data_IF_398283567786
#
_entry.id   IF_398283567786
#
_cell.length_a   1.000
_cell.length_b   1.000
_cell.length_c   1.000
_cell.angle_alpha   90.00
_cell.angle_beta   90.00
_cell.angle_gamma   90.00
#
_symmetry.space_group_name_H-M   'P 1'
#
loop_
_entity.id
_entity.type
_entity.pdbx_description
1 polymer ?
#
# COMPACT_ATOMS: atom_id res chain seq x y z
N UNK A 1 11.74 -12.35 -1.05
CA UNK A 1 11.34 -11.05 -1.10
C UNK A 1 12.12 -9.72 -1.15
N UNK A 2 12.03 -8.52 -1.67
CA UNK A 2 12.85 -7.67 -1.10
C UNK A 2 11.44 -6.52 -0.99
N UNK A 3 11.63 -5.76 -0.21
CA UNK A 3 10.55 -5.05 -0.10
C UNK A 3 11.34 -3.43 0.87
N UNK A 4 10.64 -2.41 -0.43
CA UNK A 4 11.58 -1.33 -0.44
C UNK A 4 10.20 -0.63 -0.18
N UNK A 5 10.84 0.58 0.82
CA UNK A 5 9.62 1.86 0.82
C UNK A 5 10.10 3.23 -0.21
N UNK A 6 9.37 4.03 -0.57
CA UNK A 6 9.12 5.44 -0.89
C UNK A 6 9.49 6.16 0.25
N UNK A 7 10.27 7.69 -0.28
CA UNK A 7 10.39 8.75 0.55
C UNK A 7 8.49 8.89 1.14
N UNK A 8 7.24 8.75 0.41
CA UNK A 8 6.53 9.78 0.41
C UNK A 8 5.60 8.19 1.37
N UNK A 9 6.24 6.75 1.49
CA UNK A 9 5.35 6.04 2.35
C UNK A 9 6.11 5.64 3.37
N UNK A 10 7.15 6.03 3.48
CA UNK A 10 8.63 6.16 4.81
C UNK A 10 7.10 7.34 5.50
N UNK A 11 7.50 8.69 5.00
CA UNK A 11 6.82 10.10 5.90
C UNK A 11 5.57 9.69 6.00
N UNK A 12 4.63 9.00 5.46
CA UNK A 12 2.77 8.33 5.84
C UNK A 12 2.65 7.67 6.88
N UNK A 13 4.02 6.37 6.82
CA UNK A 13 3.80 5.15 8.07
C UNK A 13 4.43 6.31 9.64
N UNK A 14 5.31 7.30 9.32
CA UNK A 14 5.81 8.13 10.51
C UNK A 14 4.71 8.88 11.30
N UNK A 15 3.55 9.01 10.28
CA UNK A 15 2.39 10.25 11.07
C UNK A 15 1.54 9.54 11.73
N UNK A 16 1.49 8.06 11.38
CA UNK A 16 0.15 6.80 11.70
C UNK A 16 0.45 6.95 13.56
N UNK A 17 -0.55 7.20 14.46
CA UNK A 17 -0.84 7.26 15.82
C UNK A 17 -1.55 6.45 16.34
N UNK A 18 -2.72 5.81 15.44
CA UNK A 18 -3.38 4.73 16.08
C UNK A 18 -3.01 3.63 16.02
N UNK A 19 -3.15 2.61 17.29
CA UNK A 19 -2.09 1.15 16.86
C UNK A 19 -3.17 0.29 15.85
N UNK A 20 -4.36 0.72 15.57
CA UNK A 20 -5.30 0.13 15.09
C UNK A 20 -4.93 0.09 13.59
N UNK A 21 -4.78 1.49 12.83
CA UNK A 21 -4.47 1.67 11.94
C UNK A 21 -2.97 1.48 11.27
N UNK A 22 -1.93 1.35 12.17
CA UNK A 22 -0.47 0.63 11.95
C UNK A 22 -0.95 -0.82 12.09
N UNK A 23 -1.21 -1.65 12.52
CA UNK A 23 -1.87 -2.68 12.55
C UNK A 23 -2.45 -3.42 11.33
N UNK A 24 -3.26 -2.70 10.76
CA UNK A 24 -4.26 -2.76 10.03
C UNK A 24 -3.19 -2.47 8.51
N UNK A 25 -2.54 -1.61 8.28
CA UNK A 25 -1.29 -0.94 6.99
C UNK A 25 -0.26 -2.44 7.28
N UNK A 26 -0.13 -3.06 8.66
CA UNK A 26 1.03 -4.07 8.38
C UNK A 26 0.25 -5.33 8.23
N UNK A 27 -0.88 -5.65 7.88
CA UNK A 27 -1.58 -6.63 7.85
C UNK A 27 -1.88 -6.53 6.14
N UNK A 28 -1.78 -5.37 5.46
CA UNK A 28 -2.30 -5.20 4.13
C UNK A 28 -0.71 -5.53 3.71
N UNK A 29 0.14 -5.20 4.25
CA UNK A 29 1.77 -5.62 3.39
C UNK A 29 1.72 -6.65 3.71
N UNK A 30 1.44 -7.63 4.69
CA UNK A 30 1.83 -8.77 4.80
C UNK A 30 0.73 -9.53 3.51
N UNK A 31 -0.03 -9.48 3.51
CA UNK A 31 -1.59 -9.66 2.83
C UNK A 31 -0.50 -9.43 0.87
N UNK A 32 0.01 -8.83 0.61
CA UNK A 32 0.56 -8.40 -0.35
C UNK A 32 1.89 -9.12 -0.81
N UNK A 33 2.31 -9.18 0.19
CA UNK A 33 4.01 -9.68 0.29
C UNK A 33 3.55 -11.55 0.16
N UNK A 34 2.50 -11.95 0.83
CA UNK A 34 2.30 -13.03 0.52
C UNK A 34 1.41 -13.52 -0.80
N UNK A 35 1.10 -12.45 -1.54
CA UNK A 35 0.19 -12.49 -2.82
C UNK A 35 0.77 -11.22 -3.58
N UNK A 36 1.61 -11.02 -4.36
CA UNK A 36 1.54 -9.84 -5.01
C UNK A 36 1.08 -9.45 -6.20
N UNK A 37 0.15 -10.51 -6.54
CA UNK A 37 -1.04 -10.27 -7.63
C UNK A 37 -2.25 -9.60 -6.90
N UNK A 38 -2.20 -9.57 -5.49
CA UNK A 38 -3.47 -9.39 -5.09
C UNK A 38 -4.28 -8.18 -5.40
N UNK A 39 -2.85 -7.26 -5.27
CA UNK A 39 -3.72 -5.53 -5.63
C UNK A 39 -3.84 -5.60 -6.68
N UNK A 40 -4.98 -4.95 -7.03
CA UNK A 40 -5.51 -4.27 -8.38
C UNK A 40 -4.83 -3.65 -9.38
N UNK A 41 -4.23 -3.89 -10.45
CA UNK A 41 -3.54 -3.01 -11.62
C UNK A 41 -4.38 -1.65 -11.62
N UNK A 42 -3.28 -0.70 -11.77
CA UNK A 42 -4.40 0.71 -11.51
C UNK A 42 -4.24 1.32 -13.54
N UNK A 43 -4.87 2.35 -13.45
CA UNK A 43 -4.94 2.50 -15.22
C UNK A 43 -4.00 4.03 -15.23
N UNK A 44 -3.46 4.15 -17.10
CA UNK A 44 -3.34 5.30 -17.41
C UNK A 44 -1.48 5.13 -17.07
N UNK A 45 -1.36 5.98 -16.94
CA UNK A 45 0.27 6.65 -16.12
C UNK A 45 0.76 6.29 -14.80
N UNK A 46 -0.50 5.36 -14.05
CA UNK A 46 -0.28 4.33 -13.01
C UNK A 46 -0.14 3.06 -13.10
N UNK A 47 -0.13 2.54 -14.23
CA UNK A 47 -0.53 0.82 -14.87
C UNK A 47 0.54 0.31 -14.69
N UNK A 48 2.17 0.96 -13.83
CA UNK A 48 2.44 0.12 -13.75
C UNK A 48 2.99 -0.20 -11.82
N UNK A 49 1.70 0.26 -11.17
CA UNK A 49 1.46 0.22 -9.73
C UNK A 49 0.09 -0.64 -9.47
N UNK A 50 0.24 -1.50 -8.56
CA UNK A 50 -1.46 -1.95 -8.10
C UNK A 50 -1.48 -1.53 -6.88
N UNK A 51 -2.92 -1.36 -6.53
CA UNK A 51 -3.86 -0.73 -5.20
C UNK A 51 -4.39 -2.20 -4.35
N UNK A 52 -4.27 -2.21 -2.97
CA UNK A 52 -4.49 -3.49 -2.64
C UNK A 52 -5.63 -2.48 -1.53
N UNK A 53 -6.61 -3.20 -1.25
CA UNK A 53 -7.78 -2.57 -0.52
C UNK A 53 -7.85 -3.59 1.34
N UNK A 54 -7.64 -2.35 1.89
CA UNK A 54 -7.86 -2.72 3.17
C UNK A 54 -8.85 -1.63 3.82
N UNK A 55 -8.89 -1.80 5.51
CA UNK A 55 -9.72 -1.25 5.77
C UNK A 55 -9.13 -1.14 7.26
N UNK A 56 -9.64 0.06 7.82
CA UNK A 56 -8.65 0.12 9.52
C UNK A 56 -10.94 0.87 9.80
N UNK A 57 -10.89 0.26 11.21
CA UNK A 57 -12.27 0.54 11.75
C UNK A 57 -13.18 0.77 10.65
N UNK A 58 -13.45 -0.22 9.89
CA UNK A 58 -14.75 0.06 9.21
C UNK A 58 -14.54 0.99 7.87
N UNK A 59 -13.32 1.91 7.73
CA UNK A 59 -13.17 2.93 6.68
C UNK A 59 -12.05 2.53 5.90
N UNK A 60 -12.73 2.36 4.02
CA UNK A 60 -11.97 1.77 2.66
C UNK A 60 -10.67 2.33 3.11
N UNK A 61 -9.45 1.99 2.82
CA UNK A 61 -8.23 2.58 2.55
C UNK A 61 -7.59 1.34 1.44
N UNK A 62 -6.39 2.06 0.64
CA UNK A 62 -5.77 1.33 -0.26
C UNK A 62 -4.36 1.79 0.02
N UNK A 63 -3.43 0.43 -0.25
CA UNK A 63 -1.88 0.41 -0.11
C UNK A 63 -1.63 0.29 -1.97
N UNK A 64 -0.78 1.56 -2.37
CA UNK A 64 -0.47 1.41 -3.91
C UNK A 64 1.29 1.06 -3.93
N UNK A 65 1.32 0.10 -4.85
CA UNK A 65 2.82 -0.82 -4.38
C UNK A 65 3.02 -0.95 -5.99
N UNK A 66 4.09 -1.37 -5.96
CA UNK A 66 5.06 -1.64 -7.44
C UNK A 66 5.03 -3.61 -6.97
N UNK A 67 5.04 -4.05 -7.82
CA UNK A 67 5.55 -5.66 -7.84
C UNK A 67 6.54 -5.71 -8.92
N UNK A 68 7.54 -6.29 -9.10
CA UNK A 68 8.53 -6.34 -10.00
C UNK A 68 9.62 -7.63 -9.41
N UNK A 69 9.32 -8.78 -10.18
CA UNK A 69 10.09 -9.69 -9.72
C UNK A 69 9.92 -10.40 -8.59
N UNK A 70 11.18 -10.09 -7.35
CA UNK A 70 11.22 -10.79 -6.20
C UNK A 70 11.21 -8.89 -5.57
N UNK A 71 10.61 -7.96 -5.98
CA UNK A 71 11.00 -6.73 -5.23
C UNK A 71 9.61 -6.11 -4.99
N UNK A 72 8.93 -5.57 -3.78
CA UNK A 72 7.92 -4.73 -3.63
C UNK A 72 8.67 -3.35 -3.44
N UNK A 73 7.87 -2.08 -3.83
CA UNK A 73 8.24 -0.96 -3.54
C UNK A 73 6.61 -0.48 -2.94
N UNK A 74 6.43 -0.49 -1.76
CA UNK A 74 5.33 0.41 -1.13
C UNK A 74 5.78 1.64 -1.46
N UNK A 75 4.47 1.96 -2.28
CA UNK A 75 4.52 3.45 -2.41
C UNK A 75 3.72 4.68 -2.06
N UNK A 76 2.68 4.30 -1.32
CA UNK A 76 2.00 5.01 -0.62
C UNK A 76 0.68 4.20 0.08
N UNK A 77 0.04 4.98 0.92
CA UNK A 77 -1.29 4.27 1.50
C UNK A 77 -2.35 5.50 1.97
N UNK A 78 -3.85 5.09 1.87
CA UNK A 78 -4.57 6.70 2.53
C UNK A 78 -6.31 6.13 2.04
N UNK A 79 -6.77 6.81 2.34
CA UNK A 79 -8.17 6.97 1.62
C UNK A 79 -8.05 6.55 0.41
N UNK A 80 -9.28 6.11 -0.46
CA UNK A 80 -9.70 6.07 -1.43
C UNK A 80 -9.61 7.58 -2.11
N UNK A 81 -9.26 7.67 -3.07
CA UNK A 81 -9.04 8.91 -4.12
C UNK A 81 -8.05 10.07 -3.70
N UNK A 82 -6.89 10.72 -4.28
CA UNK A 82 -6.31 11.33 -3.73
C UNK A 82 -4.37 11.09 -3.56
N UNK A 83 -4.40 9.62 -3.13
CA UNK A 83 -3.48 9.11 -2.69
C UNK A 83 -2.21 8.52 -3.21
N UNK A 84 -2.55 9.09 -4.70
CA UNK A 84 -1.23 8.85 -5.85
C UNK A 84 -1.35 9.74 -6.63
N UNK A 85 -2.16 11.24 -6.49
CA UNK A 85 -2.02 12.68 -6.62
C UNK A 85 -1.10 13.29 -6.62
#
# INVERSE_FOLDING_TARGET
>A
MRILETSKFQKLRKKIREDAERASLKEAVLGVEMNPAAGKKLKGEFAHLRAYPYAVKGQARRLIYLWDKDTLVLYSFGPRGGIYK
#
